data_IF_834994731505
#
_entry.id   IF_834994731505
#
_cell.length_a   1.000
_cell.length_b   1.000
_cell.length_c   1.000
_cell.angle_alpha   90.00
_cell.angle_beta   90.00
_cell.angle_gamma   90.00
#
_symmetry.space_group_name_H-M   'P 1'
#
loop_
_entity.id
_entity.type
_entity.pdbx_description
1 polymer ?
#
# COMPACT_ATOMS: atom_id res chain seq x y z
N UNK A 1 -28.54 2.34 9.06
CA UNK A 1 -27.23 1.76 9.87
C UNK A 1 -26.38 2.62 7.80
N UNK A 2 -25.84 3.75 8.35
CA UNK A 2 -25.23 4.75 7.54
C UNK A 2 -23.31 3.44 7.05
N UNK A 3 -23.71 2.87 5.80
CA UNK A 3 -22.37 2.34 5.57
C UNK A 3 -21.76 3.38 5.70
N UNK A 4 -20.62 3.64 6.62
CA UNK A 4 -19.13 4.24 6.47
C UNK A 4 -18.12 4.30 5.15
N UNK A 5 -19.01 5.35 4.43
CA UNK A 5 -18.26 5.57 2.95
C UNK A 5 -16.85 5.35 2.89
N UNK A 6 -15.70 5.22 3.71
CA UNK A 6 -14.38 4.70 4.39
C UNK A 6 -13.84 3.69 4.43
N UNK A 7 -12.63 3.38 4.48
CA UNK A 7 -11.72 2.98 5.27
C UNK A 7 -11.54 3.39 6.09
N UNK A 8 -11.00 2.45 7.21
CA UNK A 8 -10.84 2.67 8.31
C UNK A 8 -9.03 3.61 8.01
N UNK A 9 -8.51 4.47 8.95
CA UNK A 9 -7.57 5.51 9.23
C UNK A 9 -6.40 4.32 9.20
N UNK A 10 -6.39 3.48 9.46
CA UNK A 10 -5.25 2.63 10.42
C UNK A 10 -5.51 1.26 8.77
N UNK A 11 -6.38 1.14 7.92
CA UNK A 11 -6.19 -0.04 7.03
C UNK A 11 -5.21 -0.48 6.21
N UNK A 12 -4.90 -1.33 5.82
CA UNK A 12 -4.50 -2.12 5.00
C UNK A 12 -4.68 -2.77 4.09
N UNK A 13 -3.57 -3.16 2.76
CA UNK A 13 -3.83 -3.96 2.06
C UNK A 13 -4.90 -5.23 2.41
N UNK A 14 -4.15 -5.96 3.37
CA UNK A 14 -4.04 -6.90 4.01
C UNK A 14 -6.03 -6.66 4.68
N UNK A 15 -6.38 -5.80 5.15
CA UNK A 15 -7.88 -5.61 5.56
C UNK A 15 -8.81 -5.65 4.53
N UNK A 16 -8.45 -4.87 3.17
CA UNK A 16 -9.47 -4.71 1.94
C UNK A 16 -9.10 -5.38 0.84
N UNK A 17 -8.92 -6.64 0.99
CA UNK A 17 -7.85 -7.55 -0.11
C UNK A 17 -9.36 -8.15 -0.29
N UNK A 18 -10.28 -8.80 0.54
CA UNK A 18 -11.28 -9.09 0.07
C UNK A 18 -12.22 -8.33 -0.65
N UNK A 19 -12.46 -6.98 -0.81
CA UNK A 19 -12.97 -6.21 -1.25
C UNK A 19 -12.27 -5.58 -2.90
N UNK A 20 -11.17 -6.20 -2.71
CA UNK A 20 -10.33 -5.30 -3.97
C UNK A 20 -11.16 -6.45 -5.43
N UNK A 21 -11.26 -5.22 -6.24
CA UNK A 21 -11.63 -5.46 -7.76
C UNK A 21 -9.67 -6.25 -8.42
N UNK A 22 -10.13 -7.88 -8.66
CA UNK A 22 -8.96 -8.06 -9.39
C UNK A 22 -7.79 -7.70 -8.62
N UNK A 23 -7.92 -8.77 -7.57
CA UNK A 23 -7.07 -8.23 -6.33
C UNK A 23 -5.44 -9.22 -6.69
N UNK A 24 -5.42 -10.11 -7.22
CA UNK A 24 -4.29 -10.69 -7.87
C UNK A 24 -3.43 -9.05 -8.80
N UNK A 25 -4.15 -8.75 -9.95
CA UNK A 25 -3.47 -8.00 -10.13
C UNK A 25 -2.90 -6.43 -9.72
N UNK A 26 -3.67 -6.05 -9.02
CA UNK A 26 -3.29 -5.14 -8.37
C UNK A 26 -2.54 -5.30 -7.00
N UNK A 27 -2.52 -6.64 -6.67
CA UNK A 27 -1.01 -6.78 -5.42
C UNK A 27 0.08 -7.07 -6.37
N UNK A 28 0.16 -7.58 -7.84
CA UNK A 28 1.03 -7.86 -8.62
C UNK A 28 1.54 -6.54 -9.16
N UNK A 29 0.97 -5.21 -9.40
CA UNK A 29 1.41 -3.95 -9.80
C UNK A 29 2.25 -2.88 -8.81
N UNK A 30 1.21 -3.35 -7.38
CA UNK A 30 1.90 -2.99 -5.67
C UNK A 30 3.09 -3.62 -5.72
N UNK A 31 3.49 -4.80 -5.91
CA UNK A 31 4.75 -5.44 -5.78
C UNK A 31 5.93 -5.00 -6.90
N UNK A 32 5.38 -4.97 -8.15
CA UNK A 32 6.60 -4.37 -8.99
C UNK A 32 6.73 -3.29 -8.74
N UNK A 33 6.23 -2.29 -8.38
CA UNK A 33 6.60 -1.20 -8.02
C UNK A 33 7.55 -0.93 -6.74
N UNK A 34 6.85 -1.73 -5.38
CA UNK A 34 7.91 -1.77 -4.20
C UNK A 34 8.71 -2.82 -4.70
N UNK A 35 9.28 -3.77 -5.64
CA UNK A 35 10.29 -4.24 -6.22
C UNK A 35 11.47 -2.82 -6.36
N UNK A 36 11.04 -2.18 -7.57
CA UNK A 36 11.55 -0.93 -8.02
C UNK A 36 12.50 -0.19 -6.99
N UNK A 37 11.38 0.63 -6.05
CA UNK A 37 11.82 1.25 -4.68
C UNK A 37 12.99 0.30 -4.03
N UNK A 38 12.65 -0.80 -3.90
CA UNK A 38 13.80 -1.75 -2.94
C UNK A 38 15.12 -1.78 -3.58
N UNK A 39 15.06 -1.83 -4.90
CA UNK A 39 16.21 -1.89 -5.92
C UNK A 39 17.17 -0.88 -5.70
N UNK A 40 16.36 0.49 -5.69
CA UNK A 40 17.16 1.62 -5.89
C UNK A 40 16.95 1.96 -3.82
N UNK A 41 16.75 2.39 -3.32
CA UNK A 41 16.41 2.81 -1.44
C UNK A 41 16.24 1.08 -0.53
N UNK A 42 16.95 0.09 -0.64
CA UNK A 42 16.15 -1.10 0.15
C UNK A 42 14.70 -1.42 0.56
N UNK A 43 14.59 -1.09 1.59
CA UNK A 43 13.24 -1.41 2.55
C UNK A 43 12.01 -0.76 1.34
N UNK A 44 11.02 -1.22 1.54
CA UNK A 44 9.74 -0.67 0.95
C UNK A 44 8.57 -1.06 1.59
N UNK A 45 7.84 0.20 2.34
CA UNK A 45 6.48 0.11 2.63
C UNK A 45 5.30 0.94 1.71
N UNK A 46 4.07 0.09 2.26
CA UNK A 46 2.94 0.48 1.33
C UNK A 46 2.21 0.52 1.79
N UNK A 47 0.96 1.83 1.63
CA UNK A 47 -0.24 2.15 2.29
C UNK A 47 -1.10 2.58 1.40
N UNK A 48 -2.20 2.70 1.76
CA UNK A 48 -3.52 3.10 0.81
C UNK A 48 -4.27 4.49 0.87
N UNK A 49 -4.92 4.89 0.40
CA UNK A 49 -5.70 5.78 0.48
C UNK A 49 -7.06 5.79 0.91
N UNK A 50 -7.36 6.37 2.48
CA UNK A 50 -8.63 5.63 3.08
C UNK A 50 -9.60 6.70 2.57
N UNK A 51 -9.59 7.96 1.54
CA UNK A 51 -10.80 8.92 0.71
C UNK A 51 -11.55 8.18 0.35
N UNK A 52 -12.35 7.16 0.89
CA UNK A 52 -13.57 6.57 -0.14
C UNK A 52 -13.39 4.98 0.27
N UNK A 53 -14.49 4.21 -0.14
CA UNK A 53 -14.19 2.50 -0.22
C UNK A 53 -14.23 2.36 -1.65
N UNK A 54 -13.52 2.15 -2.48
CA UNK A 54 -12.94 2.20 -3.28
C UNK A 54 -12.37 0.26 -3.57
N UNK A 55 -13.09 -0.09 -5.16
CA UNK A 55 -12.55 -1.79 -4.81
C UNK A 55 -11.26 -1.73 -5.82
N UNK A 56 -10.71 -0.46 -6.51
CA UNK A 56 -9.34 0.06 -6.45
C UNK A 56 -8.70 1.25 -5.96
N UNK A 57 -8.25 1.04 -4.74
CA UNK A 57 -7.72 2.27 -3.77
C UNK A 57 -6.39 2.68 -4.35
N UNK A 58 -6.33 4.16 -4.38
CA UNK A 58 -4.92 4.31 -4.81
C UNK A 58 -4.32 4.02 -3.73
N UNK A 59 -2.31 3.69 -3.88
CA UNK A 59 -1.62 3.25 -2.81
C UNK A 59 -0.41 4.44 -3.52
N UNK A 60 0.42 4.34 -1.59
CA UNK A 60 1.39 5.18 -2.02
C UNK A 60 2.72 4.36 -1.75
N UNK A 61 3.80 4.33 -2.32
CA UNK A 61 5.28 3.77 -1.68
C UNK A 61 6.11 4.50 -0.72
N UNK A 62 6.51 3.86 -0.07
CA UNK A 62 7.36 5.02 0.61
C UNK A 62 8.66 4.27 1.29
N UNK A 63 9.85 4.92 0.80
CA UNK A 63 11.30 4.35 1.29
C UNK A 63 11.58 4.38 2.37
N UNK A 64 12.85 4.43 2.97
CA UNK A 64 13.45 4.19 4.13
C UNK A 64 14.13 6.04 4.24
N UNK A 65 14.10 6.99 4.96
CA UNK A 65 14.61 7.97 5.07
C UNK A 65 16.34 7.68 5.26
N UNK A 66 17.41 8.01 4.67
CA UNK A 66 18.25 7.89 5.04
C UNK A 66 19.11 9.11 6.19
N UNK A 67 18.13 10.29 6.16
CA UNK A 67 18.74 10.99 6.51
C UNK A 67 18.31 10.97 8.34
N UNK A 68 17.05 9.88 8.65
CA UNK A 68 16.69 9.14 9.98
C UNK A 68 17.18 8.87 10.91
N UNK A 69 18.29 8.60 10.23
CA UNK A 69 19.06 7.62 11.17
C UNK A 69 19.83 7.85 11.96
N UNK A 70 19.96 9.39 12.43
CA UNK A 70 20.81 9.85 13.30
C UNK A 70 20.19 10.63 14.70
N UNK A 71 18.79 11.51 13.99
CA UNK A 71 18.10 12.06 14.99
C UNK A 71 17.04 10.77 15.47
N UNK A 72 16.83 11.08 16.64
CA UNK A 72 16.06 10.26 17.50
C UNK A 72 14.83 10.52 17.68
N UNK A 73 13.57 11.08 16.22
CA UNK A 73 12.64 11.15 16.29
C UNK A 73 11.32 10.31 15.53
N UNK A 74 10.98 9.30 16.40
CA UNK A 74 10.64 8.54 16.08
C UNK A 74 8.99 8.77 15.67
N UNK A 75 8.95 8.56 14.23
CA UNK A 75 7.94 8.77 12.54
C UNK A 75 8.14 9.16 11.83
N UNK A 76 9.56 9.42 11.63
CA UNK A 76 9.94 10.78 10.53
C UNK A 76 11.32 9.77 9.56
N UNK A 77 11.15 7.94 9.70
CA UNK A 77 12.02 7.17 8.77
C UNK A 77 11.64 6.93 7.62
N UNK A 78 10.24 7.55 6.90
CA UNK A 78 10.48 7.16 5.27
C UNK A 78 9.62 8.47 4.58
N UNK A 79 10.41 7.81 3.87
CA UNK A 79 9.96 9.10 2.48
C UNK A 79 9.56 8.34 1.32
N UNK A 80 8.47 9.68 1.06
CA UNK A 80 7.64 9.19 -0.13
C UNK A 80 8.52 8.64 -1.48
N UNK A 81 8.35 7.30 -1.98
CA UNK A 81 9.23 6.99 -3.15
C UNK A 81 8.25 7.32 -4.29
N UNK A 82 7.03 7.39 -4.28
CA UNK A 82 5.82 7.57 -5.19
C UNK A 82 4.15 7.54 -4.87
N UNK A 83 3.11 7.64 -5.61
CA UNK A 83 1.78 7.40 -5.21
C UNK A 83 1.26 7.07 -6.41
N UNK A 84 0.06 6.36 -6.53
CA UNK A 84 -0.35 5.92 -7.98
C UNK A 84 -1.55 5.50 -7.58
N UNK A 85 -2.20 5.88 -9.18
CA UNK A 85 -4.02 5.62 -8.85
C UNK A 85 -4.41 4.23 -8.60
N UNK A 86 -5.45 3.45 -7.95
CA UNK A 86 -5.47 1.95 -7.90
C UNK A 86 -6.04 1.48 -8.71
N UNK A 87 -6.77 2.07 -9.67
CA UNK A 87 -7.28 1.89 -11.18
C UNK A 87 -6.68 1.59 -12.28
N UNK A 88 -6.22 2.75 -12.73
CA UNK A 88 -4.70 3.24 -13.30
C UNK A 88 -3.23 2.40 -13.15
N UNK A 89 -2.68 2.54 -11.88
CA UNK A 89 -1.40 2.39 -11.23
C UNK A 89 -0.91 3.68 -12.22
N UNK A 90 -1.25 4.49 -12.41
CA UNK A 90 -0.32 5.65 -12.63
C UNK A 90 0.39 6.41 -11.78
N UNK A 91 1.50 7.42 -12.16
CA UNK A 91 1.54 8.42 -11.10
C UNK A 91 1.01 9.40 -10.62
N UNK A 92 0.57 9.47 -9.74
CA UNK A 92 0.04 10.52 -8.57
C UNK A 92 0.69 12.10 -8.95
N UNK A 93 0.33 13.23 -9.37
CA UNK A 93 1.12 14.37 -9.21
C UNK A 93 1.08 15.13 -7.63
N UNK A 94 1.96 16.07 -7.22
CA UNK A 94 2.12 15.82 -6.06
C UNK A 94 1.10 16.35 -5.53
N UNK A 95 -0.12 17.54 -6.18
CA UNK A 95 -1.39 17.55 -5.52
C UNK A 95 -2.40 16.52 -5.10
N UNK A 96 -2.59 15.87 -6.30
CA UNK A 96 -2.90 14.51 -5.42
C UNK A 96 -2.73 13.49 -4.57
N UNK A 97 -1.43 13.56 -4.64
CA UNK A 97 -0.56 13.16 -3.50
C UNK A 97 -0.50 13.48 -1.91
N UNK A 98 -0.36 14.76 -2.08
CA UNK A 98 -0.97 15.60 -0.65
C UNK A 98 -2.50 15.64 -0.23
N UNK A 99 -3.66 15.65 -1.61
CA UNK A 99 -5.01 15.50 -0.97
C UNK A 99 -5.46 14.43 -0.64
N UNK A 100 -4.64 13.22 -0.99
CA UNK A 100 -5.29 12.19 -0.66
C UNK A 100 -4.58 11.48 0.84
N UNK A 101 -6.02 11.45 1.25
CA UNK A 101 -5.38 10.47 2.80
C UNK A 101 -4.78 9.27 3.08
N UNK A 102 -3.99 9.18 3.61
CA UNK A 102 -3.50 7.64 3.59
C UNK A 102 -3.58 7.14 4.78
N UNK A 103 -3.55 5.87 4.73
CA UNK A 103 -3.64 4.88 6.26
C UNK A 103 -2.37 5.34 7.04
N UNK A 104 -2.52 5.43 8.28
CA UNK A 104 -1.66 5.36 9.18
C UNK A 104 -0.61 4.28 9.44
N UNK A 105 -1.27 2.50 9.07
CA UNK A 105 -0.24 1.72 8.78
C UNK A 105 0.28 2.12 7.63
N UNK A 106 1.39 0.75 7.81
CA UNK A 106 1.76 0.54 6.17
C UNK A 106 1.85 -1.01 6.29
N UNK A 107 2.17 -1.89 5.13
CA UNK A 107 2.75 -3.36 4.95
C UNK A 107 3.99 -3.12 4.15
N UNK A 108 4.90 -4.34 4.74
CA UNK A 108 6.01 -4.46 3.95
C UNK A 108 6.01 -4.92 2.91
N UNK A 109 7.58 -5.22 2.22
CA UNK A 109 7.34 -6.31 1.32
C UNK A 109 7.37 -7.75 1.60
N UNK A 110 7.93 -7.90 2.39
CA UNK A 110 7.52 -9.51 3.13
C UNK A 110 6.09 -9.53 3.22
N UNK A 111 5.31 -8.97 4.17
CA UNK A 111 4.16 -9.13 4.19
C UNK A 111 3.25 -9.45 3.00
N UNK A 112 3.57 -8.17 1.90
CA UNK A 112 2.71 -7.91 0.31
C UNK A 112 2.69 -9.65 -0.35
N UNK A 113 4.23 -9.87 -0.41
CA UNK A 113 4.63 -10.79 -1.09
C UNK A 113 3.65 -12.14 -0.20
N UNK A 114 3.30 -12.30 1.00
CA UNK A 114 2.72 -13.41 1.62
C UNK A 114 1.49 -13.53 1.19
N UNK A 115 0.85 -11.87 1.48
CA UNK A 115 -0.50 -11.83 0.67
C UNK A 115 -0.86 -12.13 -0.59
N UNK A 116 0.24 -12.03 -1.66
CA UNK A 116 -0.14 -12.63 -3.05
C UNK A 116 -0.12 -14.08 -3.38
N UNK A 117 0.91 -14.64 -2.34
CA UNK A 117 1.13 -16.37 -2.16
C UNK A 117 -0.16 -16.81 -1.86
N UNK A 118 -0.98 -16.24 -0.94
CA UNK A 118 -2.15 -16.33 -0.43
C UNK A 118 -3.24 -16.32 -1.01
N UNK A 119 -3.37 -15.67 -2.06
CA UNK A 119 -4.20 -15.62 -2.94
C UNK A 119 -3.99 -16.89 -4.15
N UNK A 120 -2.95 -17.18 -4.40
CA UNK A 120 -2.70 -18.50 -5.65
C UNK A 120 -2.82 -19.68 -4.97
N UNK A 121 -2.91 -19.57 -2.83
CA UNK A 121 -3.12 -21.09 -2.89
C UNK A 121 -5.10 -21.26 -2.80
N UNK A 122 -5.23 -21.91 -3.25
CA UNK A 122 -6.54 -21.90 -3.41
C UNK A 122 -7.24 -22.93 -1.93
N UNK A 123 -8.03 -21.46 -1.66
CA UNK A 123 -8.46 -22.30 -0.45
C UNK A 123 -9.12 -23.46 -0.78
N UNK A 124 -8.45 -24.84 -0.33
CA UNK A 124 -8.86 -25.75 -0.70
C UNK A 124 -7.80 -27.06 -0.03
N UNK A 125 -7.00 -26.70 1.15
CA UNK A 125 -6.61 -27.95 1.88
C UNK A 125 -6.59 -27.21 3.21
N UNK A 126 -7.56 -27.69 3.55
CA UNK A 126 -7.97 -28.01 5.21
C UNK A 126 -8.99 -28.92 5.13
N UNK A 127 -8.60 -30.35 4.72
CA UNK A 127 -9.06 -31.89 5.13
C UNK A 127 -8.52 -31.67 6.47
#
# INVERSE_FOLDING_TARGET
MARTKHYPSDATIADILPDLADAEDYLREVLVTMRLCQKHYGDASVRIGVTGRSPTPSYRIDRPDETARDDGAVEAGRTLFGAYGGRSHDRFTQVNTAETRWSSRALGMAEMLALHDGLRRPRGDAA
#
